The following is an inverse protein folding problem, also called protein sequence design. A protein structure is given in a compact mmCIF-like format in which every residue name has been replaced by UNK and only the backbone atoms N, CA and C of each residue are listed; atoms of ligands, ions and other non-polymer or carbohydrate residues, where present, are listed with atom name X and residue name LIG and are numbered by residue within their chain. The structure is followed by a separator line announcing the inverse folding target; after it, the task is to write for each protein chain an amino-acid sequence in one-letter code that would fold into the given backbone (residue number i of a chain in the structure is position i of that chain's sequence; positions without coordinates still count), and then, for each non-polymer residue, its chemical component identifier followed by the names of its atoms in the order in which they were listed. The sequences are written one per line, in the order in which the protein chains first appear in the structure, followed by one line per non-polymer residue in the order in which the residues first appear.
data_IF_427137493203
#
_entry.id   IF_427137493203
#
_cell.length_a   1.000
_cell.length_b   1.000
_cell.length_c   1.000
_cell.angle_alpha   90.00
_cell.angle_beta   90.00
_cell.angle_gamma   90.00
#
_symmetry.space_group_name_H-M   'P 1'
#
loop_
_entity.id
_entity.type
_entity.pdbx_description
1 polymer ?
#
# COMPACT_ATOMS: atom_id res chain seq x y z
N UNK A 1 8.85 7.52 -14.52
CA UNK A 1 8.32 6.79 -13.48
C UNK A 1 7.08 6.38 -13.63
N UNK A 2 7.35 4.54 -13.17
CA UNK A 2 6.25 3.48 -13.02
C UNK A 2 5.10 3.54 -11.77
N UNK A 3 4.37 4.80 -11.72
CA UNK A 3 3.27 4.57 -11.04
C UNK A 3 3.34 3.08 -9.48
N UNK A 4 3.21 2.42 -10.10
CA UNK A 4 2.96 0.98 -9.92
C UNK A 4 4.21 0.16 -8.53
N UNK A 5 5.30 0.75 -9.18
CA UNK A 5 6.77 0.63 -8.46
C UNK A 5 7.41 1.70 -7.35
N UNK A 6 6.65 2.50 -7.21
CA UNK A 6 6.44 4.07 -6.28
C UNK A 6 6.96 3.09 -4.68
N UNK A 7 5.45 2.32 -4.46
CA UNK A 7 5.60 2.05 -3.12
C UNK A 7 6.47 1.15 -2.57
N UNK A 8 6.67 0.06 -3.62
CA UNK A 8 7.72 -0.84 -3.57
C UNK A 8 9.37 -0.58 -2.68
N UNK A 9 10.02 0.71 -3.72
CA UNK A 9 11.03 1.09 -3.75
C UNK A 9 10.87 2.73 -2.39
N UNK A 10 9.50 2.59 -1.54
CA UNK A 10 9.82 3.41 -0.58
C UNK A 10 9.78 2.53 0.63
N UNK A 11 9.47 1.63 0.44
CA UNK A 11 9.67 0.28 1.61
C UNK A 11 11.20 -0.27 1.51
N UNK A 12 11.44 0.58 0.45
CA UNK A 12 13.38 -0.15 0.75
C UNK A 12 13.78 0.72 0.91
N UNK A 13 13.94 1.89 0.93
CA UNK A 13 14.56 3.42 0.59
C UNK A 13 14.58 4.43 2.39
N UNK A 14 12.86 3.76 2.35
CA UNK A 14 12.46 4.91 3.76
C UNK A 14 11.36 4.32 4.29
N UNK A 15 11.50 2.92 5.25
CA UNK A 15 10.14 1.84 4.99
C UNK A 15 9.53 2.42 6.30
N UNK A 16 10.30 3.22 7.39
CA UNK A 16 9.73 3.47 8.74
C UNK A 16 9.28 4.58 8.60
N UNK A 17 9.16 5.66 7.88
CA UNK A 17 8.70 6.92 7.30
C UNK A 17 7.36 6.88 7.11
N UNK A 18 7.06 7.59 7.89
CA UNK A 18 4.95 8.33 7.89
C UNK A 18 4.73 8.09 6.38
N UNK A 19 3.50 7.72 5.80
CA UNK A 19 3.18 7.41 4.07
C UNK A 19 2.17 7.97 4.68
N UNK A 20 0.60 7.25 5.40
CA UNK A 20 -0.52 7.64 5.52
C UNK A 20 -1.19 8.42 7.12
N UNK A 21 -1.90 9.20 6.76
CA UNK A 21 -2.95 9.62 8.24
C UNK A 21 -4.13 9.58 7.62
N UNK A 22 -5.01 8.51 7.76
CA UNK A 22 -5.99 8.14 8.22
C UNK A 22 -6.58 9.30 9.57
N UNK A 23 -7.04 9.98 8.70
CA UNK A 23 -8.40 10.95 10.03
C UNK A 23 -9.55 10.95 10.14
N UNK A 24 -10.49 9.87 9.21
CA UNK A 24 -11.68 9.30 9.64
C UNK A 24 -11.43 8.20 10.75
N UNK A 25 -10.08 8.18 11.45
CA UNK A 25 -10.37 7.02 12.28
C UNK A 25 -9.78 7.34 13.80
N UNK A 26 -10.09 7.54 14.48
CA UNK A 26 -10.08 7.58 16.25
C UNK A 26 -9.81 6.46 16.94
N UNK A 27 -8.16 6.36 17.17
CA UNK A 27 -7.62 7.49 17.31
C UNK A 27 -7.20 7.36 15.35
N UNK A 28 -6.48 8.30 15.12
CA UNK A 28 -6.05 8.36 13.79
C UNK A 28 -4.83 7.01 13.28
N UNK A 29 -5.68 6.46 12.54
CA UNK A 29 -4.85 5.29 11.59
C UNK A 29 -3.54 6.20 11.14
N UNK A 30 -2.36 5.97 11.34
CA UNK A 30 -0.83 6.26 10.74
C UNK A 30 -0.20 5.20 10.64
N UNK A 31 0.01 5.10 9.39
CA UNK A 31 1.22 4.03 9.14
C UNK A 31 2.34 4.64 8.03
N UNK A 32 3.79 3.65 8.14
CA UNK A 32 4.44 3.68 7.69
C UNK A 32 4.51 2.85 6.32
N UNK A 33 5.71 3.62 5.45
CA UNK A 33 5.54 2.61 4.03
C UNK A 33 5.65 1.28 3.82
N UNK A 34 6.13 0.84 5.04
CA UNK A 34 6.38 -0.50 5.39
C UNK A 34 5.17 -1.29 5.62
N UNK A 35 4.28 -0.48 6.17
CA UNK A 35 2.42 -1.19 7.25
C UNK A 35 2.01 -0.90 5.61
N UNK A 36 2.08 0.18 5.27
CA UNK A 36 1.31 0.27 4.06
C UNK A 36 1.50 -0.54 2.61
N UNK A 37 2.71 -0.63 2.18
CA UNK A 37 3.32 -1.74 1.09
C UNK A 37 2.59 -2.91 1.83
N UNK A 38 2.55 -3.03 2.97
CA UNK A 38 2.04 -4.70 3.48
C UNK A 38 0.95 -4.74 3.25
N UNK A 39 0.19 -4.05 4.04
CA UNK A 39 -1.52 -4.21 3.50
C UNK A 39 -1.90 -3.85 1.91
N UNK A 40 -1.33 -2.86 0.95
CA UNK A 40 -1.58 -3.14 -0.78
C UNK A 40 -1.33 -4.64 -1.00
N UNK A 41 0.12 -5.18 -0.80
CA UNK A 41 0.44 -6.48 -1.23
C UNK A 41 -0.67 -7.50 -0.71
N UNK A 42 -1.53 -7.58 0.62
CA UNK A 42 -2.28 -8.35 0.98
C UNK A 42 -3.33 -8.04 0.40
N UNK A 43 -3.93 -7.24 -0.01
CA UNK A 43 -5.27 -6.86 -0.85
C UNK A 43 -4.96 -7.13 -2.42
N UNK A 44 -3.88 -6.78 -3.23
CA UNK A 44 -3.63 -7.10 -4.54
C UNK A 44 -3.51 -8.44 -4.30
N UNK A 45 -2.70 -9.53 -3.65
CA UNK A 45 -3.27 -10.56 -3.43
C UNK A 45 -4.51 -11.52 -3.47
N UNK A 46 -5.53 -10.61 -2.63
CA UNK A 46 -6.91 -11.14 -2.74
C UNK A 46 -7.12 -10.83 -3.72
N UNK A 47 -7.43 -9.58 -4.63
CA UNK A 47 -8.25 -9.56 -5.69
C UNK A 47 -7.32 -10.45 -6.60
N UNK A 48 -6.33 -10.75 -6.93
CA UNK A 48 -5.24 -11.59 -7.53
C UNK A 48 -6.76 -13.22 -7.77
N UNK A 49 -6.64 -13.73 -6.33
CA UNK A 49 -7.16 -14.62 -6.13
C UNK A 49 -8.56 -14.88 -6.93
N UNK A 50 -9.16 -13.50 -6.23
CA UNK A 50 -10.68 -13.11 -6.71
C UNK A 50 -10.59 -13.25 -8.45
N UNK A 51 -9.29 -13.28 -9.16
CA UNK A 51 -9.10 -13.28 -10.69
C UNK A 51 -9.53 -11.95 -11.25
N UNK A 52 -9.06 -11.00 -10.84
CA UNK A 52 -8.76 -9.61 -10.52
C UNK A 52 -7.60 -9.56 -11.49
N UNK A 53 -7.86 -8.80 -13.00
CA UNK A 53 -6.23 -8.86 -13.84
C UNK A 53 -6.25 -7.13 -14.46
N UNK A 54 -4.71 -6.97 -15.10
CA UNK A 54 -4.81 -5.70 -15.57
C UNK A 54 -6.00 -5.67 -16.38
N UNK A 55 -6.33 -4.40 -16.57
CA UNK A 55 -7.21 -3.81 -17.29
C UNK A 55 -9.39 -3.91 -16.98
N UNK A 56 -8.60 -4.30 -15.66
CA UNK A 56 -10.06 -4.72 -15.53
C UNK A 56 -10.48 -3.69 -14.12
N UNK A 57 -12.11 -3.35 -14.22
CA UNK A 57 -12.36 -2.02 -13.49
C UNK A 57 -13.46 -2.55 -11.96
#
# INVERSE_FOLDING_TARGET
MYIGDYLGRRNIYSPDKLAIIDAGKTPELRLTYREWNTRVNRLANFFKAQGVGKGDR
#
